data_IF_991794792123
#
_entry.id   IF_991794792123
#
_cell.length_a   1.000
_cell.length_b   1.000
_cell.length_c   1.000
_cell.angle_alpha   90.00
_cell.angle_beta   90.00
_cell.angle_gamma   90.00
#
_symmetry.space_group_name_H-M   'P 1'
#
loop_
_entity.id
_entity.type
_entity.pdbx_description
1 polymer ?
#
# COMPACT_ATOMS: atom_id res chain seq x y z
N UNK A 1 -9.69 -20.58 -39.74
CA UNK A 1 -8.65 -20.14 -39.39
C UNK A 1 -8.94 -18.29 -38.92
N UNK A 2 -9.14 -18.10 -37.13
CA UNK A 2 -8.29 -17.60 -36.55
C UNK A 2 -8.23 -16.06 -36.69
N UNK A 3 -8.77 -15.21 -36.06
CA UNK A 3 -7.81 -13.93 -35.44
C UNK A 3 -8.57 -13.78 -34.49
N UNK A 4 -8.33 -14.43 -33.16
CA UNK A 4 -8.92 -13.80 -31.86
C UNK A 4 -7.75 -12.77 -31.93
N UNK A 5 -8.34 -12.01 -31.95
CA UNK A 5 -7.47 -10.72 -31.30
C UNK A 5 -7.23 -10.52 -30.24
N UNK A 6 -6.43 -10.79 -29.43
CA UNK A 6 -5.60 -10.67 -28.42
C UNK A 6 -5.57 -8.78 -28.07
N UNK A 7 -6.54 -8.40 -27.81
CA UNK A 7 -6.40 -6.85 -27.31
C UNK A 7 -5.97 -7.90 -25.66
N UNK A 8 -4.98 -7.95 -25.67
CA UNK A 8 -4.17 -7.56 -23.91
C UNK A 8 -4.63 -6.14 -23.73
N UNK A 9 -5.62 -5.54 -23.04
CA UNK A 9 -5.88 -4.42 -22.59
C UNK A 9 -4.65 -3.90 -21.31
N UNK A 10 -4.39 -2.76 -21.95
CA UNK A 10 -3.23 -1.67 -21.31
C UNK A 10 -4.31 -1.81 -20.05
N UNK A 11 -3.67 -2.43 -19.01
CA UNK A 11 -4.30 -1.88 -17.71
C UNK A 11 -3.84 -0.97 -16.91
N UNK A 12 -4.17 0.37 -17.53
CA UNK A 12 -3.58 1.34 -16.91
C UNK A 12 -3.96 1.44 -15.14
N UNK A 13 -2.65 1.60 -14.61
CA UNK A 13 -2.73 1.80 -13.10
C UNK A 13 -3.49 2.88 -12.60
N UNK A 14 -4.32 3.06 -12.19
CA UNK A 14 -4.96 3.64 -11.31
C UNK A 14 -4.62 4.62 -9.85
N UNK A 15 -5.07 5.94 -10.79
CA UNK A 15 -4.15 6.81 -9.31
C UNK A 15 -5.24 7.18 -8.36
N UNK A 16 -5.11 7.90 -7.40
CA UNK A 16 -6.21 8.31 -6.69
C UNK A 16 -6.95 9.35 -6.80
N UNK A 17 -5.75 10.33 -7.66
CA UNK A 17 -6.74 11.66 -8.63
C UNK A 17 -7.27 11.45 -9.77
N UNK A 18 -6.88 10.35 -10.19
CA UNK A 18 -7.85 9.96 -12.07
C UNK A 18 -9.13 9.01 -11.73
N UNK A 19 -9.34 8.84 -10.62
CA UNK A 19 -10.69 7.76 -10.28
C UNK A 19 -11.31 7.65 -8.89
N UNK A 20 -11.07 8.62 -8.16
CA UNK A 20 -11.49 8.52 -6.84
C UNK A 20 -12.54 7.66 -6.79
N UNK A 21 -13.62 7.98 -7.16
CA UNK A 21 -15.35 7.31 -7.04
C UNK A 21 -14.90 5.77 -6.70
N UNK A 22 -13.46 4.69 -7.19
CA UNK A 22 -13.31 3.60 -7.59
C UNK A 22 -12.44 3.21 -5.87
N UNK A 23 -11.74 3.79 -5.36
CA UNK A 23 -11.08 3.77 -4.15
C UNK A 23 -11.93 3.33 -3.12
N UNK A 24 -11.63 3.03 -2.17
CA UNK A 24 -12.01 3.00 -0.62
C UNK A 24 -11.00 3.01 0.26
N UNK A 25 -11.16 3.32 1.72
CA UNK A 25 -10.07 4.00 2.65
C UNK A 25 -10.26 3.03 3.89
N UNK A 26 -8.94 2.65 4.33
CA UNK A 26 -9.20 2.37 5.84
C UNK A 26 -8.66 3.23 6.54
N UNK A 27 -9.33 3.58 8.07
CA UNK A 27 -8.45 4.26 8.89
C UNK A 27 -7.02 3.62 9.22
N UNK A 28 -5.93 3.78 8.98
CA UNK A 28 -4.42 3.08 9.51
C UNK A 28 -3.41 4.85 9.25
N UNK A 29 -3.17 5.26 10.22
CA UNK A 29 -2.09 6.35 10.62
C UNK A 29 -0.68 5.57 10.20
N UNK A 30 0.04 6.62 9.93
CA UNK A 30 1.58 6.05 9.10
C UNK A 30 2.41 5.62 10.53
N UNK A 31 1.92 5.64 11.99
CA UNK A 31 2.64 4.99 12.76
C UNK A 31 2.37 3.56 12.55
N UNK A 32 1.02 3.28 12.01
CA UNK A 32 0.58 1.54 12.06
C UNK A 32 1.01 1.20 10.82
N UNK A 33 1.01 1.55 9.98
CA UNK A 33 1.85 1.34 8.43
C UNK A 33 2.31 1.90 7.44
N UNK A 34 3.58 1.46 7.59
CA UNK A 34 4.20 2.66 5.90
C UNK A 34 4.17 1.73 4.62
N UNK A 35 3.65 2.11 3.60
CA UNK A 35 3.58 1.26 2.24
C UNK A 35 5.08 1.31 1.96
N UNK A 36 5.79 1.90 1.50
CA UNK A 36 7.12 2.39 1.06
C UNK A 36 7.91 1.57 2.06
N UNK A 37 8.11 1.67 3.36
CA UNK A 37 8.81 0.65 3.93
C UNK A 37 8.69 -0.51 4.14
N UNK A 38 7.16 -0.96 4.18
CA UNK A 38 6.89 -2.24 3.93
C UNK A 38 6.79 -3.12 2.62
N UNK A 39 6.51 -2.34 1.61
CA UNK A 39 6.47 -2.92 0.67
C UNK A 39 7.77 -3.18 -0.17
N UNK A 40 8.30 -2.15 0.03
CA UNK A 40 10.18 -2.22 -0.13
C UNK A 40 11.48 -3.17 0.51
N UNK A 41 10.63 -3.48 1.47
CA UNK A 41 11.70 -4.15 2.46
C UNK A 41 11.92 -5.76 2.09
N UNK A 42 11.34 -6.23 1.13
CA UNK A 42 11.25 -8.04 0.47
C UNK A 42 10.71 -9.23 1.43
N UNK A 43 10.09 -8.20 2.25
CA UNK A 43 9.18 -9.08 2.96
C UNK A 43 7.77 -9.67 1.70
N UNK A 44 7.66 -8.97 0.71
CA UNK A 44 6.69 -9.38 -0.42
C UNK A 44 7.21 -8.67 -1.64
N UNK A 45 7.30 -10.03 -2.36
CA UNK A 45 8.23 -9.17 -4.00
C UNK A 45 6.58 -9.01 -4.82
N UNK A 46 5.84 -9.22 -4.83
CA UNK A 46 4.37 -8.75 -5.50
C UNK A 46 4.17 -7.40 -5.84
N UNK A 47 4.64 -6.63 -4.74
CA UNK A 47 3.83 -5.24 -4.74
C UNK A 47 5.53 -4.29 -5.70
N UNK A 48 4.99 -3.61 -6.51
CA UNK A 48 5.40 -2.75 -7.44
C UNK A 48 4.98 -1.35 -7.15
N UNK A 49 6.07 -0.36 -6.65
CA UNK A 49 5.76 1.16 -6.86
C UNK A 49 5.41 1.68 -8.45
N UNK A 50 4.42 1.78 -9.18
CA UNK A 50 4.31 2.04 -10.73
C UNK A 50 3.99 3.29 -10.67
N UNK A 51 3.52 4.11 -9.60
CA UNK A 51 3.44 5.61 -9.80
C UNK A 51 3.37 6.02 -8.49
N UNK A 52 4.29 7.75 -8.13
CA UNK A 52 4.82 7.96 -7.40
C UNK A 52 3.71 7.74 -5.90
N UNK A 53 4.49 6.97 -4.88
CA UNK A 53 3.52 6.66 -4.00
C UNK A 53 2.50 5.54 -4.09
N UNK A 54 2.20 5.22 -5.13
CA UNK A 54 1.06 4.04 -5.47
C UNK A 54 1.35 2.55 -5.80
N UNK A 55 1.26 2.15 -4.99
CA UNK A 55 1.94 0.45 -5.15
C UNK A 55 0.77 -0.51 -5.53
N UNK A 56 1.60 -1.66 -6.59
CA UNK A 56 0.44 -2.03 -6.99
C UNK A 56 1.03 -3.57 -7.65
N UNK A 57 -0.07 -4.30 -6.69
CA UNK A 57 0.70 -5.73 -6.54
C UNK A 57 -0.48 -6.88 -6.78
N UNK A 58 -0.37 -8.24 -6.34
CA UNK A 58 -1.50 -9.20 -5.87
C UNK A 58 -1.86 -9.63 -4.48
N UNK A 59 -2.91 -9.40 -4.30
CA UNK A 59 -2.74 -10.00 -2.98
C UNK A 59 -4.72 -11.01 -3.23
N UNK A 60 -4.79 -12.00 -2.94
CA UNK A 60 -5.89 -12.64 -2.88
C UNK A 60 -6.43 -13.13 -4.13
N UNK A 61 -5.45 -13.65 -5.05
CA UNK A 61 -5.82 -13.63 -6.27
C UNK A 61 -6.44 -12.42 -7.60
N UNK A 62 -6.34 -10.99 -6.77
CA UNK A 62 -6.82 -10.11 -7.35
C UNK A 62 -5.63 -9.38 -7.39
N UNK A 63 -5.66 -8.37 -8.44
CA UNK A 63 -4.56 -7.04 -8.35
C UNK A 63 -5.32 -5.93 -7.74
N UNK A 64 -4.42 -5.25 -7.00
CA UNK A 64 -4.63 -4.01 -6.33
C UNK A 64 -3.43 -3.13 -6.69
N UNK A 65 -4.08 -1.88 -6.12
CA UNK A 65 -2.96 -0.60 -6.12
C UNK A 65 -3.44 -0.14 -4.81
N UNK A 66 -2.63 0.64 -3.80
CA UNK A 66 -2.56 0.78 -2.58
C UNK A 66 -1.64 1.91 -2.66
N UNK A 67 -2.41 3.28 -1.92
CA UNK A 67 -1.54 4.38 -1.30
C UNK A 67 -2.40 4.72 0.02
N UNK A 68 -1.50 5.67 0.56
CA UNK A 68 -1.47 6.16 1.93
C UNK A 68 -1.86 7.81 1.76
N UNK A 69 -2.53 8.02 2.76
CA UNK A 69 -2.40 9.88 3.18
C UNK A 69 -1.64 9.31 4.53
N UNK A 70 -1.96 10.38 5.51
CA UNK A 70 -1.11 10.51 6.86
C UNK A 70 -2.00 9.65 8.08
N UNK A 71 -2.97 9.44 7.59
CA UNK A 71 -3.93 8.52 8.63
C UNK A 71 -5.25 8.09 8.01
N UNK A 72 -5.23 7.21 6.40
CA UNK A 72 -6.03 6.43 5.63
C UNK A 72 -5.30 5.63 4.73
N UNK A 73 -5.26 4.69 4.89
CA UNK A 73 -4.58 3.58 3.48
C UNK A 73 -6.31 4.00 2.41
N UNK A 74 -5.38 3.95 1.55
CA UNK A 74 -6.55 3.92 0.28
C UNK A 74 -6.13 3.00 -0.65
N UNK A 75 -7.73 2.31 -1.35
CA UNK A 75 -7.19 0.50 -1.93
C UNK A 75 -8.52 0.81 -2.73
N UNK A 76 -7.87 -0.01 -4.27
CA UNK A 76 -8.14 -0.34 -5.02
C UNK A 76 -8.03 -1.24 -5.71
N UNK A 77 -9.33 -2.41 -6.09
CA UNK A 77 -8.88 -3.88 -6.88
C UNK A 77 -9.52 -3.52 -8.33
N UNK A 78 -8.73 -4.51 -8.87
CA UNK A 78 -8.88 -4.59 -10.94
C UNK A 78 -9.52 -6.49 -10.84
N UNK A 79 -10.93 -6.42 -11.19
CA UNK A 79 -11.73 -7.24 -11.19
C UNK A 79 -11.75 -7.96 -12.70
N UNK A 80 -11.03 -7.70 -13.77
CA UNK A 80 -11.00 -8.11 -14.86
C UNK A 80 -12.33 -7.98 -15.50
N UNK A 81 -12.52 -8.81 -17.02
CA UNK A 81 -13.37 -8.04 -17.67
C UNK A 81 -14.72 -8.40 -17.85
N UNK A 82 -14.59 -9.73 -16.35
CA UNK A 82 -16.29 -9.93 -15.89
C UNK A 82 -16.38 -9.58 -14.51
N UNK A 83 -15.51 -9.05 -13.78
CA UNK A 83 -16.08 -8.10 -12.27
C UNK A 83 -16.71 -6.80 -13.37
N UNK A 84 -17.18 -5.99 -12.37
CA UNK A 84 -17.88 -4.68 -11.42
C UNK A 84 -16.70 -3.80 -11.33
N UNK A 85 -16.90 -2.63 -11.99
CA UNK A 85 -16.13 -1.49 -11.73
C UNK A 85 -16.76 -0.93 -10.86
N UNK A 86 -15.96 -1.04 -9.45
CA UNK A 86 -16.65 0.10 -8.30
C UNK A 86 -15.54 -0.52 -6.99
N UNK A 87 -15.52 0.56 -5.96
CA UNK A 87 -15.01 0.60 -4.70
C UNK A 87 -14.88 -1.03 -4.68
N UNK A 88 -13.66 -1.45 -3.53
CA UNK A 88 -13.51 -2.41 -2.63
C UNK A 88 -14.79 -2.62 -1.92
N UNK A 89 -15.30 -3.93 -2.13
CA UNK A 89 -16.52 -4.01 -0.66
C UNK A 89 -15.51 -4.38 0.69
N UNK A 90 -16.99 -4.65 1.52
CA UNK A 90 -16.05 -4.82 3.31
C UNK A 90 -15.44 -5.74 3.26
N UNK A 91 -15.61 -6.93 2.29
CA UNK A 91 -15.17 -8.35 2.56
C UNK A 91 -13.71 -8.32 1.79
N UNK A 92 -13.66 -7.72 0.72
CA UNK A 92 -12.09 -7.30 0.01
C UNK A 92 -11.38 -6.42 0.95
N UNK A 93 -11.79 -5.15 1.16
CA UNK A 93 -11.19 -4.59 2.47
C UNK A 93 -10.49 -5.15 3.76
N UNK A 94 -11.29 -6.58 4.33
CA UNK A 94 -11.04 -7.47 5.67
C UNK A 94 -9.94 -8.11 4.94
N UNK A 95 -9.58 -8.58 3.56
CA UNK A 95 -8.59 -8.99 3.26
C UNK A 95 -7.36 -8.13 3.18
N UNK A 96 -7.70 -7.10 2.87
CA UNK A 96 -6.25 -6.10 2.73
C UNK A 96 -6.37 -5.70 4.45
N UNK A 97 -6.78 -5.60 5.49
CA UNK A 97 -6.88 -5.51 6.45
C UNK A 97 -5.90 -6.46 7.36
N UNK A 98 -6.29 -7.70 7.21
CA UNK A 98 -5.24 -9.14 7.50
C UNK A 98 -4.26 -9.20 7.13
N UNK A 99 -4.25 -8.73 6.07
CA UNK A 99 -2.71 -9.14 4.97
C UNK A 99 -1.93 -8.58 6.06
N UNK A 100 -1.98 -6.62 5.98
CA UNK A 100 -1.44 -6.22 6.85
C UNK A 100 -1.53 -6.26 8.45
N UNK A 101 -1.94 -7.39 9.02
CA UNK A 101 -2.26 -7.55 10.79
C UNK A 101 -2.54 -6.13 10.90
N UNK A 102 -3.54 -5.38 10.78
CA UNK A 102 -3.35 -4.10 11.21
C UNK A 102 -5.10 -4.10 12.46
N UNK A 103 -5.01 -5.13 12.91
CA UNK A 103 -5.75 -5.98 14.30
C UNK A 103 -4.81 -5.46 15.13
N UNK A 104 -3.24 -5.28 15.05
CA UNK A 104 -2.26 -5.60 15.89
C UNK A 104 -1.51 -4.43 15.94
N UNK A 105 -1.76 -3.35 17.45
CA UNK A 105 -0.84 -2.47 17.52
C UNK A 105 0.30 -2.17 17.35
N UNK A 106 1.24 -2.01 16.25
CA UNK A 106 2.49 -1.58 16.02
C UNK A 106 3.19 -0.46 16.98
N UNK A 107 2.32 0.70 17.31
CA UNK A 107 2.92 1.66 18.07
C UNK A 107 2.76 0.42 19.53
N UNK A 108 1.64 -0.31 20.36
CA UNK A 108 2.22 -0.69 21.45
C UNK A 108 3.24 -1.62 21.18
N UNK A 109 3.82 -2.57 20.21
CA UNK A 109 4.95 -3.32 19.95
C UNK A 109 6.41 -2.68 19.94
N UNK A 110 6.21 -1.35 19.52
CA UNK A 110 7.22 -0.30 19.25
C UNK A 110 7.77 0.32 20.90
N UNK A 111 6.54 0.67 21.39
CA UNK A 111 6.60 1.04 23.35
C UNK A 111 7.02 -0.32 23.96
N UNK A 112 6.80 -1.43 23.19
CA UNK A 112 7.37 -2.45 24.25
C UNK A 112 8.76 -3.18 24.26
N UNK A 113 9.32 -3.28 22.57
CA UNK A 113 10.55 -3.28 22.32
C UNK A 113 11.57 -2.31 22.60
N UNK A 114 11.17 -1.07 22.82
CA UNK A 114 11.89 0.08 23.08
C UNK A 114 12.41 0.07 24.28
N UNK A 115 11.32 -0.25 25.57
CA UNK A 115 11.73 0.00 26.61
C UNK A 115 12.78 -1.63 27.10
N UNK A 116 12.41 -2.21 26.84
CA UNK A 116 13.69 -3.53 26.58
C UNK A 116 15.12 -3.56 26.23
N UNK A 117 15.17 -2.70 24.39
CA UNK A 117 16.30 -2.66 24.00
C UNK A 117 16.68 -1.28 23.71
N UNK A 118 17.51 -0.62 24.35
CA UNK A 118 18.00 -0.09 24.11
C UNK A 118 18.43 0.71 22.57
N UNK A 119 18.95 -0.39 21.88
CA UNK A 119 19.61 -0.22 20.38
C UNK A 119 18.39 -0.22 19.44
N UNK A 120 17.28 -1.22 20.09
CA UNK A 120 15.91 -0.93 19.06
C UNK A 120 15.53 0.51 19.12
N UNK A 121 15.23 1.12 20.58
CA UNK A 121 15.12 2.39 20.64
C UNK A 121 15.37 3.48 19.92
N UNK A 122 16.86 3.65 19.06
CA UNK A 122 17.15 4.62 18.28
C UNK A 122 17.10 4.01 17.51
N UNK A 123 16.78 2.95 17.12
CA UNK A 123 16.26 2.46 15.26
C UNK A 123 15.06 2.86 15.27
N UNK A 124 14.08 2.58 15.95
CA UNK A 124 12.72 2.89 16.01
C UNK A 124 12.46 4.49 15.55
N UNK A 125 13.28 5.45 16.17
CA UNK A 125 13.20 7.01 16.14
C UNK A 125 13.18 6.89 14.54
N UNK A 126 14.24 6.25 13.76
CA UNK A 126 14.35 6.50 12.45
C UNK A 126 13.09 6.01 11.16
N UNK A 127 12.69 5.23 11.84
CA UNK A 127 11.75 4.39 10.87
C UNK A 127 10.73 4.83 10.98
N UNK A 128 9.89 5.36 12.38
CA UNK A 128 8.21 5.75 12.47
C UNK A 128 8.32 7.01 12.05
N UNK A 129 8.88 7.97 11.43
CA UNK A 129 8.76 8.54 9.84
C UNK A 129 8.80 10.37 10.17
N UNK A 130 9.66 10.42 11.01
CA UNK A 130 10.58 11.78 10.26
C UNK A 130 10.28 11.94 8.75
N UNK A 131 9.22 12.52 8.01
CA UNK A 131 9.43 13.27 7.35
C UNK A 131 10.23 14.55 7.13
N UNK A 132 11.36 14.22 6.23
CA UNK A 132 12.37 15.12 5.44
C UNK A 132 11.95 15.57 4.16
N UNK A 133 11.07 17.20 4.22
CA UNK A 133 11.09 17.48 3.15
C UNK A 133 12.47 18.00 3.18
N UNK A 134 13.19 17.66 2.33
CA UNK A 134 14.51 18.50 1.55
C UNK A 134 15.48 18.00 0.82
N UNK A 135 15.71 16.74 0.66
CA UNK A 135 16.81 15.96 -0.44
C UNK A 135 16.27 16.22 -1.84
N UNK A 136 16.36 17.92 -2.56
CA UNK A 136 16.48 17.79 -3.74
C UNK A 136 18.00 17.77 -4.15
N UNK A 137 18.03 16.40 -4.82
CA UNK A 137 19.48 16.22 -5.42
C UNK A 137 20.13 17.81 -5.85
N UNK A 138 20.92 17.97 -5.47
CA UNK A 138 21.84 19.48 -6.06
C UNK A 138 21.92 19.01 -7.28
N UNK A 139 22.00 19.36 -8.32
CA UNK A 139 22.25 19.21 -9.51
C UNK A 139 23.10 20.64 -9.29
N UNK A 140 24.64 20.34 -9.73
CA UNK A 140 25.84 21.08 -10.08
C UNK A 140 25.67 21.77 -11.32
#
# INVERSE_FOLDING_TARGET
MVARSLLLGSMTHRTLSSSPALWASIPCPRSELRLDLVLASGQSFLWKEQSPAHWSGVLADQVWTLTQTEELLYCTVYRGDKGWIGKPTPEELETVHKYFQLDVSLAQLYSHWSSVDSHFQKMAQKFQGEYRPGARVGVQ
#
